data_IF_879732303825
#
_entry.id   IF_879732303825
#
_cell.length_a   1.000
_cell.length_b   1.000
_cell.length_c   1.000
_cell.angle_alpha   90.00
_cell.angle_beta   90.00
_cell.angle_gamma   90.00
#
_symmetry.space_group_name_H-M   'P 1'
#
loop_
_entity.id
_entity.type
_entity.pdbx_description
1 polymer ?
#
# COMPACT_ATOMS: atom_id res chain seq x y z
N UNK A 1 -22.31 -29.70 -12.04
CA UNK A 1 -23.01 -28.83 -12.17
C UNK A 1 -24.77 -29.07 -12.55
N UNK A 2 -25.92 -28.98 -11.65
CA UNK A 2 -27.06 -29.36 -11.70
C UNK A 2 -28.19 -28.57 -12.37
N UNK A 3 -27.69 -27.44 -13.17
CA UNK A 3 -28.72 -26.78 -13.46
C UNK A 3 -28.58 -26.57 -15.13
N UNK A 4 -27.16 -26.85 -15.27
CA UNK A 4 -27.08 -26.74 -16.90
C UNK A 4 -27.04 -27.73 -17.49
N UNK A 5 -27.10 -27.95 -18.88
CA UNK A 5 -27.71 -29.44 -19.66
C UNK A 5 -25.84 -29.75 -19.79
N UNK A 6 -25.97 -30.95 -20.09
CA UNK A 6 -24.66 -32.56 -20.06
C UNK A 6 -23.48 -31.85 -20.80
N UNK A 7 -24.17 -31.37 -21.65
CA UNK A 7 -22.72 -31.00 -22.86
C UNK A 7 -21.80 -29.64 -21.83
N UNK A 8 -22.71 -28.70 -21.64
CA UNK A 8 -22.02 -27.66 -20.94
C UNK A 8 -21.82 -27.97 -19.71
N UNK A 9 -22.23 -28.32 -19.04
CA UNK A 9 -21.42 -28.89 -17.46
C UNK A 9 -20.25 -29.49 -17.76
N UNK A 10 -19.98 -30.71 -18.55
CA UNK A 10 -18.71 -31.23 -19.14
C UNK A 10 -17.78 -30.24 -20.22
N UNK A 11 -18.10 -29.09 -20.11
CA UNK A 11 -16.85 -27.87 -20.83
C UNK A 11 -16.82 -26.94 -19.34
N UNK A 12 -17.57 -26.70 -18.51
CA UNK A 12 -17.18 -25.97 -17.21
C UNK A 12 -16.44 -27.09 -16.32
N UNK A 13 -16.37 -28.43 -16.49
CA UNK A 13 -15.46 -29.11 -15.28
C UNK A 13 -14.09 -28.83 -16.48
N UNK A 14 -14.62 -29.40 -17.67
CA UNK A 14 -12.98 -29.27 -18.71
C UNK A 14 -12.18 -28.49 -18.06
N UNK A 15 -12.89 -27.03 -18.24
CA UNK A 15 -12.36 -25.77 -17.97
C UNK A 15 -11.68 -25.75 -16.73
N UNK A 16 -12.21 -26.15 -15.34
CA UNK A 16 -11.95 -26.33 -14.45
C UNK A 16 -10.46 -27.47 -13.77
N UNK A 17 -10.38 -28.59 -14.70
CA UNK A 17 -9.39 -29.26 -14.78
C UNK A 17 -8.60 -29.46 -15.72
N UNK A 18 -7.91 -28.13 -16.36
CA UNK A 18 -7.42 -27.42 -16.93
C UNK A 18 -6.50 -26.75 -16.59
N UNK A 19 -4.73 -27.27 -16.56
CA UNK A 19 -3.64 -26.43 -15.62
C UNK A 19 -4.13 -24.88 -16.28
N UNK A 20 -3.69 -24.26 -15.37
CA UNK A 20 -3.41 -23.13 -15.20
C UNK A 20 -2.80 -22.44 -16.54
N UNK A 21 -3.04 -21.34 -17.89
CA UNK A 21 -2.65 -20.73 -18.91
C UNK A 21 -2.79 -21.72 -20.04
N UNK A 22 -3.33 -22.95 -19.77
CA UNK A 22 -3.54 -23.71 -20.74
C UNK A 22 -4.66 -23.68 -21.88
N UNK A 23 -5.83 -23.02 -20.87
CA UNK A 23 -7.50 -22.70 -22.09
C UNK A 23 -6.68 -21.34 -22.79
N UNK A 24 -7.14 -21.98 -24.00
CA UNK A 24 -7.30 -20.25 -25.13
C UNK A 24 -7.99 -19.56 -24.37
N UNK A 25 -8.19 -17.73 -24.59
CA UNK A 25 -8.67 -16.73 -24.10
C UNK A 25 -10.34 -17.31 -25.40
N UNK A 26 -9.83 -17.57 -25.86
CA UNK A 26 -11.05 -17.80 -27.54
C UNK A 26 -11.66 -18.56 -26.89
N UNK A 27 -11.56 -19.98 -26.30
CA UNK A 27 -12.23 -20.76 -25.67
C UNK A 27 -12.90 -20.70 -24.32
N UNK A 28 -12.32 -19.45 -23.64
CA UNK A 28 -13.07 -18.91 -22.23
C UNK A 28 -14.07 -18.13 -22.80
N UNK A 29 -14.14 -17.40 -23.95
CA UNK A 29 -15.07 -16.58 -24.43
C UNK A 29 -15.78 -17.22 -25.32
N UNK A 30 -16.04 -18.46 -25.81
CA UNK A 30 -17.26 -19.10 -26.21
C UNK A 30 -17.74 -19.66 -25.05
N UNK A 31 -17.32 -20.53 -24.64
CA UNK A 31 -17.95 -21.24 -23.08
C UNK A 31 -18.93 -19.99 -22.34
N UNK A 32 -18.11 -18.46 -22.02
CA UNK A 32 -18.80 -17.57 -21.34
C UNK A 32 -20.08 -17.32 -22.61
N UNK A 33 -19.85 -16.94 -23.58
CA UNK A 33 -20.90 -16.82 -24.63
C UNK A 33 -22.30 -17.68 -24.47
N UNK A 34 -21.74 -19.39 -24.83
CA UNK A 34 -22.83 -20.39 -23.98
C UNK A 34 -23.42 -20.05 -23.14
N UNK A 35 -22.85 -19.73 -21.67
CA UNK A 35 -23.43 -19.68 -20.28
C UNK A 35 -24.26 -18.66 -20.38
N UNK A 36 -23.60 -17.32 -20.96
CA UNK A 36 -24.71 -16.04 -21.34
C UNK A 36 -25.93 -16.65 -22.06
N UNK A 37 -26.14 -17.03 -23.49
CA UNK A 37 -26.78 -17.66 -24.01
C UNK A 37 -28.16 -18.66 -22.87
N UNK A 38 -26.96 -19.26 -22.21
CA UNK A 38 -28.14 -20.46 -21.00
C UNK A 38 -29.21 -19.11 -20.15
N UNK A 39 -28.34 -18.55 -19.76
CA UNK A 39 -29.46 -17.78 -18.39
C UNK A 39 -30.25 -16.42 -19.20
N UNK A 40 -29.65 -15.86 -20.32
CA UNK A 40 -30.39 -15.14 -21.22
C UNK A 40 -32.24 -15.53 -21.06
N UNK A 41 -32.62 -14.57 -20.45
CA UNK A 41 -35.21 -15.11 -20.26
C UNK A 41 -34.82 -15.93 -19.44
N UNK A 42 -33.95 -16.86 -18.68
CA UNK A 42 -34.52 -17.25 -17.47
C UNK A 42 -34.68 -16.48 -16.19
N UNK A 43 -35.33 -16.95 -15.04
CA UNK A 43 -35.68 -16.84 -13.87
C UNK A 43 -34.87 -15.57 -12.94
N UNK A 44 -34.59 -14.90 -12.08
CA UNK A 44 -33.23 -14.68 -11.59
C UNK A 44 -32.98 -15.68 -10.51
N UNK A 45 -33.85 -16.38 -10.25
CA UNK A 45 -33.55 -17.64 -9.37
C UNK A 45 -32.67 -18.20 -10.19
N UNK A 46 -33.02 -18.94 -11.46
CA UNK A 46 -32.10 -19.42 -11.80
C UNK A 46 -30.84 -19.41 -12.21
N UNK A 47 -30.49 -17.75 -12.74
CA UNK A 47 -29.29 -17.29 -12.36
C UNK A 47 -28.49 -17.15 -11.52
N UNK A 48 -28.99 -17.41 -10.20
CA UNK A 48 -28.57 -16.94 -8.78
C UNK A 48 -27.98 -18.60 -8.62
N UNK A 49 -29.20 -19.62 -8.50
CA UNK A 49 -28.28 -20.72 -8.58
C UNK A 49 -27.19 -21.18 -9.53
N UNK A 50 -27.10 -20.93 -11.07
CA UNK A 50 -26.04 -21.01 -11.46
C UNK A 50 -24.78 -20.55 -11.39
N UNK A 51 -24.75 -19.13 -10.31
CA UNK A 51 -23.81 -18.12 -9.89
C UNK A 51 -23.03 -19.14 -8.78
N UNK A 52 -24.22 -19.47 -7.70
CA UNK A 52 -23.67 -20.28 -6.43
C UNK A 52 -23.31 -21.77 -7.03
N UNK A 53 -23.67 -21.79 -7.89
CA UNK A 53 -22.20 -23.43 -8.39
C UNK A 53 -21.43 -23.27 -8.81
N UNK A 54 -21.17 -22.52 -9.58
CA UNK A 54 -19.98 -21.83 -10.30
C UNK A 54 -19.05 -21.39 -9.25
N UNK A 55 -19.86 -20.81 -8.31
CA UNK A 55 -18.82 -20.17 -7.16
C UNK A 55 -18.65 -21.18 -6.13
N UNK A 56 -19.47 -22.44 -5.93
CA UNK A 56 -18.77 -23.58 -5.20
C UNK A 56 -17.78 -24.26 -5.88
N UNK A 57 -17.54 -24.49 -7.36
CA UNK A 57 -16.69 -25.38 -7.68
C UNK A 57 -15.13 -24.68 -7.81
N UNK A 58 -15.75 -23.18 -7.81
CA UNK A 58 -14.57 -22.39 -8.15
C UNK A 58 -14.14 -21.62 -9.20
N UNK A 59 -15.11 -21.66 -10.01
CA UNK A 59 -15.15 -21.51 -11.33
C UNK A 59 -15.51 -19.41 -11.96
N UNK A 60 -14.71 -19.06 -10.70
CA UNK A 60 -15.00 -17.49 -10.68
C UNK A 60 -14.71 -16.87 -12.05
N UNK A 61 -13.63 -16.87 -12.55
CA UNK A 61 -13.27 -16.07 -13.87
C UNK A 61 -14.90 -16.12 -14.87
N UNK A 62 -15.27 -17.33 -14.72
CA UNK A 62 -16.54 -17.72 -15.49
C UNK A 62 -17.52 -16.74 -15.17
N UNK A 63 -17.96 -17.34 -13.35
CA UNK A 63 -18.96 -16.41 -13.06
C UNK A 63 -18.98 -14.62 -13.25
N UNK A 64 -17.52 -13.78 -13.29
CA UNK A 64 -17.52 -12.68 -13.33
C UNK A 64 -17.87 -11.87 -14.75
N UNK A 65 -16.91 -13.05 -16.02
CA UNK A 65 -17.55 -12.87 -17.58
C UNK A 65 -18.97 -12.91 -17.54
N UNK A 66 -19.33 -13.98 -16.82
CA UNK A 66 -20.71 -13.72 -17.10
C UNK A 66 -21.63 -12.42 -16.30
N UNK A 67 -21.43 -12.41 -15.48
CA UNK A 67 -21.96 -10.94 -14.93
C UNK A 67 -21.53 -9.71 -15.76
N UNK A 68 -20.46 -9.75 -16.31
CA UNK A 68 -19.63 -8.75 -17.30
C UNK A 68 -20.59 -8.65 -18.69
N UNK A 69 -20.64 -9.72 -19.00
CA UNK A 69 -22.18 -9.89 -20.35
C UNK A 69 -23.28 -9.24 -19.63
N UNK A 70 -24.14 -9.08 -18.55
CA UNK A 70 -25.36 -8.99 -18.33
C UNK A 70 -25.07 -7.41 -18.84
N UNK A 71 -23.72 -6.53 -18.38
CA UNK A 71 -23.88 -4.97 -18.84
C UNK A 71 -23.24 -4.73 -19.98
N UNK A 72 -22.94 -5.93 -20.90
CA UNK A 72 -23.03 -5.36 -21.93
C UNK A 72 -23.66 -5.21 -23.01
N UNK A 73 -24.79 -5.64 -22.35
CA UNK A 73 -26.39 -5.85 -23.47
C UNK A 73 -26.59 -6.71 -24.03
N UNK A 74 -25.61 -7.53 -23.58
CA UNK A 74 -25.57 -9.38 -24.15
C UNK A 74 -27.20 -10.33 -23.44
N UNK A 75 -27.18 -9.62 -22.00
CA UNK A 75 -28.77 -10.12 -21.54
C UNK A 75 -29.46 -9.13 -21.65
N UNK A 76 -30.87 -9.78 -21.53
CA UNK A 76 -32.03 -9.02 -21.71
C UNK A 76 -31.67 -7.89 -20.27
N UNK A 77 -32.40 -6.25 -21.02
CA UNK A 77 -33.16 -5.06 -19.77
C UNK A 77 -33.13 -5.86 -18.17
N UNK A 78 -34.34 -6.88 -18.29
CA UNK A 78 -35.04 -7.35 -17.33
C UNK A 78 -34.03 -8.00 -16.28
N UNK A 79 -33.42 -8.89 -17.02
CA UNK A 79 -31.93 -9.79 -16.12
C UNK A 79 -30.94 -8.89 -15.56
N UNK A 80 -30.52 -8.01 -16.72
CA UNK A 80 -29.27 -7.00 -15.94
C UNK A 80 -29.83 -6.30 -14.79
N UNK A 81 -31.56 -5.70 -14.90
CA UNK A 81 -30.97 -4.73 -13.53
C UNK A 81 -31.49 -5.67 -12.20
N UNK A 82 -32.08 -6.76 -12.20
CA UNK A 82 -31.93 -7.89 -10.90
C UNK A 82 -30.79 -8.38 -10.71
N UNK A 83 -29.84 -8.30 -11.77
CA UNK A 83 -28.88 -9.16 -11.05
C UNK A 83 -27.88 -8.31 -10.96
N UNK A 84 -27.54 -7.02 -11.06
CA UNK A 84 -26.89 -5.99 -11.03
C UNK A 84 -26.78 -5.73 -9.71
N UNK A 85 -27.88 -5.44 -8.70
CA UNK A 85 -28.19 -4.83 -7.13
C UNK A 85 -27.41 -5.72 -6.35
N UNK A 86 -27.92 -7.15 -6.55
CA UNK A 86 -27.73 -8.65 -5.73
C UNK A 86 -26.50 -8.70 -5.62
N UNK A 87 -25.49 -9.34 -6.47
CA UNK A 87 -24.31 -9.97 -7.37
C UNK A 87 -23.07 -9.39 -6.89
N UNK A 88 -23.13 -8.25 -7.01
CA UNK A 88 -21.98 -7.12 -6.78
C UNK A 88 -21.59 -7.43 -5.11
N UNK A 89 -22.21 -7.04 -4.21
CA UNK A 89 -22.06 -6.74 -3.06
C UNK A 89 -22.04 -8.54 -2.41
N UNK A 90 -22.46 -9.91 -2.97
CA UNK A 90 -21.99 -10.91 -3.00
C UNK A 90 -20.55 -11.39 -3.37
N UNK A 91 -20.22 -11.03 -4.54
CA UNK A 91 -19.26 -11.57 -5.00
C UNK A 91 -17.49 -10.72 -4.94
N UNK A 92 -18.35 -9.35 -4.64
CA UNK A 92 -17.61 -8.01 -3.81
C UNK A 92 -16.74 -8.24 -2.39
N UNK A 93 -17.39 -9.23 -1.61
CA UNK A 93 -17.28 -9.60 -0.21
C UNK A 93 -16.59 -11.54 -0.40
N UNK A 94 -17.38 -12.30 -1.47
CA UNK A 94 -16.63 -13.19 -1.06
C UNK A 94 -15.41 -13.90 -1.77
N UNK A 95 -15.22 -12.93 -2.78
CA UNK A 95 -13.82 -13.32 -3.82
C UNK A 95 -12.41 -14.26 -2.97
N UNK A 96 -11.87 -12.76 -2.02
CA UNK A 96 -10.82 -12.47 -2.06
C UNK A 96 -9.64 -13.27 -2.39
N UNK A 97 -9.71 -13.19 -3.63
CA UNK A 97 -8.93 -13.49 -5.48
C UNK A 97 -9.28 -12.16 -5.47
N UNK A 98 -7.49 -11.58 -5.63
CA UNK A 98 -7.32 -10.59 -6.11
C UNK A 98 -7.17 -10.79 -7.75
N UNK A 99 -6.32 -12.02 -8.00
CA UNK A 99 -5.55 -12.11 -9.04
C UNK A 99 -6.89 -12.55 -10.33
N UNK A 100 -7.55 -13.25 -9.95
CA UNK A 100 -8.93 -13.07 -11.24
C UNK A 100 -9.66 -11.89 -10.98
N UNK A 101 -9.80 -11.02 -10.31
CA UNK A 101 -10.14 -9.83 -10.28
C UNK A 101 -9.57 -8.83 -11.33
N UNK A 102 -8.39 -9.00 -11.17
CA UNK A 102 -7.44 -8.15 -12.06
C UNK A 102 -8.18 -8.52 -13.76
N UNK A 103 -8.17 -9.87 -13.91
CA UNK A 103 -8.48 -10.10 -15.45
C UNK A 103 -9.90 -9.73 -15.71
N UNK A 104 -10.70 -9.66 -14.66
CA UNK A 104 -12.38 -8.67 -15.57
C UNK A 104 -12.02 -7.56 -16.34
N UNK A 105 -10.97 -7.04 -15.75
CA UNK A 105 -10.65 -5.45 -16.65
C UNK A 105 -10.53 -5.57 -17.83
N UNK A 106 -10.07 -6.64 -18.56
CA UNK A 106 -9.48 -6.44 -19.87
C UNK A 106 -10.37 -7.33 -20.53
N UNK A 107 -11.79 -7.40 -19.68
CA UNK A 107 -12.86 -7.89 -20.45
C UNK A 107 -14.20 -6.86 -20.03
N UNK A 108 -13.79 -5.81 -19.22
CA UNK A 108 -14.87 -4.73 -18.93
C UNK A 108 -14.37 -3.71 -20.52
N UNK A 109 -15.50 -4.22 -21.13
CA UNK A 109 -15.42 -2.98 -22.55
C UNK A 109 -15.81 -1.53 -21.98
N UNK A 110 -15.28 -0.23 -22.66
CA UNK A 110 -16.26 0.64 -22.82
C UNK A 110 -17.76 0.93 -23.43
N UNK A 111 -17.89 -0.55 -24.11
CA UNK A 111 -19.50 -0.17 -24.18
C UNK A 111 -20.52 -1.17 -23.01
N UNK A 112 -19.32 -1.72 -21.90
CA UNK A 112 -20.42 -2.63 -21.44
C UNK A 112 -20.53 -1.00 -20.18
N UNK A 113 -19.11 -0.53 -19.78
CA UNK A 113 -19.47 0.46 -19.21
C UNK A 113 -20.41 1.61 -19.44
N UNK A 114 -20.46 1.78 -20.97
CA UNK A 114 -21.56 2.78 -21.32
C UNK A 114 -22.81 2.71 -20.52
N UNK A 115 -23.44 1.48 -19.90
CA UNK A 115 -24.46 0.90 -20.05
C UNK A 115 -24.87 1.52 -18.36
N UNK A 116 -23.50 1.64 -17.41
CA UNK A 116 -24.19 1.90 -15.80
C UNK A 116 -23.26 2.40 -15.46
N UNK A 117 -23.55 3.57 -15.05
CA UNK A 117 -22.37 4.69 -14.33
C UNK A 117 -22.43 4.02 -12.40
N UNK A 118 -23.28 3.64 -11.85
CA UNK A 118 -22.94 2.92 -11.06
C UNK A 118 -22.62 1.54 -10.70
N UNK A 119 -22.19 0.53 -12.08
CA UNK A 119 -21.44 -0.35 -11.92
C UNK A 119 -19.98 0.15 -12.09
N UNK A 120 -19.24 0.73 -12.77
CA UNK A 120 -18.57 1.44 -13.00
C UNK A 120 -17.78 1.97 -11.31
N UNK A 121 -19.02 2.51 -10.82
CA UNK A 121 -18.69 3.03 -9.34
C UNK A 121 -18.21 2.23 -8.46
N UNK A 122 -19.31 1.28 -8.52
CA UNK A 122 -19.04 -0.02 -7.70
C UNK A 122 -17.66 -0.76 -7.59
N UNK A 123 -17.64 -1.62 -9.45
CA UNK A 123 -16.69 -2.31 -9.63
C UNK A 123 -15.08 -1.14 -9.03
N UNK A 124 -15.02 0.27 -9.39
CA UNK A 124 -14.13 0.65 -8.71
C UNK A 124 -14.01 1.02 -7.33
N UNK A 125 -14.88 0.95 -6.75
CA UNK A 125 -15.20 0.67 -4.86
C UNK A 125 -14.20 -0.52 -4.46
N UNK A 126 -14.88 -1.46 -5.16
CA UNK A 126 -13.73 -2.61 -5.22
C UNK A 126 -12.75 -2.84 -5.15
N UNK A 127 -11.96 -2.35 -6.47
CA UNK A 127 -10.53 -2.25 -6.91
C UNK A 127 -10.00 -1.71 -5.62
N UNK A 128 -10.97 -0.33 -5.40
CA UNK A 128 -9.84 0.58 -4.32
C UNK A 128 -9.99 -0.43 -2.83
N UNK A 129 -10.65 -1.28 -2.46
CA UNK A 129 -10.62 -1.73 -1.33
C UNK A 129 -9.99 -3.05 -1.28
N UNK A 130 -9.43 -3.66 -2.39
CA UNK A 130 -8.04 -4.65 -2.86
C UNK A 130 -6.64 -3.82 -2.74
N UNK A 131 -6.71 -2.25 -2.93
CA UNK A 131 -5.68 -1.63 -2.85
C UNK A 131 -5.30 -1.43 -4.54
N UNK A 132 -6.40 -2.11 -5.76
CA UNK A 132 -5.87 -2.07 -7.31
C UNK A 132 -6.43 -0.31 -7.76
N UNK A 133 -5.61 0.92 -7.30
CA UNK A 133 -6.12 2.14 -7.29
C UNK A 133 -5.64 2.71 -9.04
N UNK A 134 -4.73 1.85 -9.64
CA UNK A 134 -4.27 1.87 -11.25
C UNK A 134 -5.59 2.11 -11.98
N UNK A 135 -6.49 0.29 -11.52
CA UNK A 135 -7.07 -0.24 -12.18
C UNK A 135 -8.64 0.68 -11.75
N UNK A 136 -8.87 0.86 -10.28
CA UNK A 136 -10.01 1.78 -9.83
C UNK A 136 -10.31 3.70 -10.64
N UNK A 137 -9.05 4.12 -11.38
CA UNK A 137 -8.98 5.06 -11.38
C UNK A 137 -9.90 5.57 -12.63
N UNK A 138 -9.72 4.70 -13.83
CA UNK A 138 -10.69 5.01 -15.37
C UNK A 138 -12.02 4.43 -14.36
N UNK A 139 -12.51 3.74 -14.18
CA UNK A 139 -13.47 3.50 -13.56
C UNK A 139 -14.46 4.43 -12.86
N UNK A 140 -13.94 4.73 -11.87
CA UNK A 140 -14.28 5.70 -11.05
C UNK A 140 -14.52 7.49 -11.81
N UNK A 141 -14.10 7.63 -13.00
CA UNK A 141 -13.61 8.58 -13.97
C UNK A 141 -14.81 8.70 -15.01
N UNK A 142 -14.92 7.40 -15.24
CA UNK A 142 -16.30 6.91 -16.07
C UNK A 142 -17.43 7.24 -15.03
N UNK A 143 -17.44 6.67 -14.14
CA UNK A 143 -18.65 6.77 -13.01
C UNK A 143 -19.15 8.18 -13.23
N UNK A 144 -18.02 8.96 -13.11
CA UNK A 144 -18.68 10.42 -12.88
C UNK A 144 -18.61 11.45 -13.98
N UNK A 145 -17.63 10.84 -15.47
CA UNK A 145 -18.35 11.41 -16.41
C UNK A 145 -20.25 11.13 -16.73
N UNK A 146 -20.72 10.19 -16.09
CA UNK A 146 -22.13 9.52 -16.57
C UNK A 146 -23.00 10.48 -15.45
N UNK A 147 -22.56 10.31 -14.44
CA UNK A 147 -23.37 10.82 -13.21
C UNK A 147 -22.12 11.79 -12.50
N UNK A 148 -22.23 13.44 -12.29
CA UNK A 148 -21.48 14.05 -11.58
C UNK A 148 -21.85 14.67 -10.26
N UNK A 149 -22.89 13.57 -9.94
CA UNK A 149 -24.14 13.92 -8.86
C UNK A 149 -23.55 12.97 -8.18
N UNK A 150 -22.42 11.52 -8.15
CA UNK A 150 -22.08 10.55 -7.48
C UNK A 150 -21.13 10.59 -6.19
N UNK A 151 -21.36 11.48 -5.14
CA UNK A 151 -20.70 11.42 -3.81
C UNK A 151 -19.95 10.54 -3.62
N UNK A 152 -20.10 9.06 -3.83
CA UNK A 152 -19.28 8.08 -3.18
C UNK A 152 -18.54 8.11 -4.46
N UNK A 153 -18.49 7.93 -6.26
CA UNK A 153 -17.65 7.86 -6.52
C UNK A 153 -16.87 9.26 -6.09
N UNK A 154 -17.10 10.31 -6.20
CA UNK A 154 -15.99 11.60 -5.85
C UNK A 154 -15.22 11.32 -4.61
N UNK A 155 -16.03 10.54 -3.66
CA UNK A 155 -15.15 10.04 -2.56
C UNK A 155 -13.92 8.75 -2.94
N UNK A 156 -14.44 8.09 -4.09
CA UNK A 156 -13.41 7.32 -4.53
C UNK A 156 -11.99 7.78 -5.24
N UNK A 157 -12.50 8.84 -5.92
CA UNK A 157 -11.45 9.88 -6.53
C UNK A 157 -10.89 10.84 -5.81
N UNK A 158 -11.58 10.83 -4.96
CA UNK A 158 -10.10 11.38 -3.58
C UNK A 158 -9.02 10.79 -2.74
N UNK A 159 -9.81 8.99 -3.36
CA UNK A 159 -8.79 8.51 -2.69
C UNK A 159 -7.41 7.97 -3.21
N UNK A 160 -7.88 7.85 -4.36
CA UNK A 160 -6.78 7.49 -5.72
C UNK A 160 -6.29 8.81 -5.65
N UNK A 161 -6.51 9.85 -5.66
CA UNK A 161 -5.50 11.35 -5.76
C UNK A 161 -4.55 11.24 -4.34
N UNK A 162 -5.04 11.24 -3.63
CA UNK A 162 -4.05 10.70 -2.17
C UNK A 162 -3.49 9.92 -2.23
N UNK A 163 -3.50 8.46 -2.88
CA UNK A 163 -2.19 7.44 -2.90
C UNK A 163 -1.65 7.99 -3.84
N UNK A 164 -1.89 8.58 -5.15
CA UNK A 164 -0.93 9.30 -6.64
C UNK A 164 -0.27 10.09 -5.82
N UNK A 165 -0.27 10.54 -4.33
CA UNK A 165 0.09 12.07 -4.12
C UNK A 165 -0.25 13.65 -5.01
N UNK A 166 -1.33 13.38 -5.75
CA UNK A 166 -2.27 13.95 -6.32
C UNK A 166 -2.74 15.22 -5.05
N UNK A 167 -2.29 15.65 -4.02
CA UNK A 167 -3.34 16.01 -2.57
C UNK A 167 -3.86 17.57 -2.84
N UNK A 168 -3.82 18.06 -4.06
CA UNK A 168 -4.72 19.65 -4.55
C UNK A 168 -6.26 18.89 -4.78
N UNK A 169 -6.04 17.52 -5.83
CA UNK A 169 -6.98 17.27 -6.37
C UNK A 169 -7.52 16.42 -5.33
N UNK A 170 -7.39 15.54 -4.26
CA UNK A 170 -7.84 14.90 -3.33
C UNK A 170 -8.11 16.19 -2.43
N UNK A 171 -7.84 17.17 -1.59
CA UNK A 171 -8.29 17.67 -1.24
C UNK A 171 -9.50 18.75 -2.13
N UNK A 172 -9.32 19.10 -2.92
CA UNK A 172 -10.78 19.13 -3.90
C UNK A 172 -12.14 18.46 -3.59
N UNK A 173 -11.41 17.08 -4.08
CA UNK A 173 -12.55 15.94 -4.03
C UNK A 173 -13.42 15.55 -2.51
N UNK A 174 -12.78 15.75 -1.36
CA UNK A 174 -12.81 15.71 -0.32
C UNK A 174 -14.01 16.86 -0.04
N UNK A 175 -13.38 18.53 -0.04
CA UNK A 175 -14.46 19.38 -0.02
C UNK A 175 -15.76 18.96 -0.65
N UNK A 176 -15.53 18.83 -2.19
CA UNK A 176 -16.84 18.17 -2.85
C UNK A 176 -17.54 16.96 -1.92
N UNK A 177 -17.59 16.26 -1.73
CA UNK A 177 -18.27 15.22 -0.66
C UNK A 177 -18.51 15.69 0.14
N UNK A 178 -17.66 16.61 1.17
CA UNK A 178 -18.02 17.49 2.69
C UNK A 178 -19.52 18.25 2.32
N UNK A 179 -19.55 18.96 0.84
CA UNK A 179 -20.65 19.89 0.69
C UNK A 179 -22.21 19.05 0.96
N UNK A 180 -22.22 17.52 0.67
CA UNK A 180 -23.18 16.87 0.63
C UNK A 180 -23.58 16.00 2.13
N UNK A 181 -22.47 15.64 2.32
CA UNK A 181 -21.70 15.05 3.89
C UNK A 181 -20.85 15.71 4.63
N UNK A 182 -21.91 16.72 5.23
CA UNK A 182 -20.60 17.44 6.40
C UNK A 182 -19.90 16.77 7.10
N UNK A 183 -20.25 15.96 7.89
CA UNK A 183 -19.79 15.31 8.76
C UNK A 183 -19.14 13.79 8.65
N UNK A 184 -18.64 13.30 7.31
CA UNK A 184 -18.17 12.43 6.65
C UNK A 184 -16.99 12.08 7.53
N UNK A 185 -16.68 10.86 8.22
CA UNK A 185 -15.32 11.19 8.97
C UNK A 185 -14.29 10.97 7.91
N UNK A 186 -14.46 10.09 7.04
CA UNK A 186 -13.23 9.28 6.34
C UNK A 186 -12.25 10.33 5.01
N UNK A 187 -13.63 11.62 4.79
CA UNK A 187 -13.29 12.72 3.72
C UNK A 187 -12.66 13.74 4.61
N UNK A 188 -13.42 14.07 6.11
CA UNK A 188 -12.64 15.03 6.91
C UNK A 188 -10.96 14.48 7.58
N UNK A 189 -11.07 12.79 7.57
CA UNK A 189 -9.52 12.41 7.59
C UNK A 189 -8.85 12.78 6.33
N UNK A 190 -9.33 12.14 5.39
CA UNK A 190 -8.71 12.43 4.49
C UNK A 190 -8.25 13.53 3.59
N UNK A 191 -9.21 14.75 3.57
CA UNK A 191 -8.84 16.24 3.77
C UNK A 191 -8.39 16.70 4.45
N UNK A 192 -7.79 16.26 6.04
CA UNK A 192 -6.75 16.70 7.22
C UNK A 192 -5.10 16.52 6.71
N UNK A 193 -5.06 15.07 5.88
CA UNK A 193 -3.92 14.37 5.00
C UNK A 193 -3.47 14.99 4.06
N UNK A 194 -4.37 15.03 3.15
CA UNK A 194 -4.24 16.23 2.00
C UNK A 194 -4.00 17.63 1.86
N UNK A 195 -4.50 17.84 2.90
CA UNK A 195 -4.53 19.75 3.43
C UNK A 195 -2.48 19.87 4.20
N UNK A 196 -2.38 18.74 4.70
CA UNK A 196 -1.22 18.90 5.87
C UNK A 196 -0.23 18.78 4.39
N UNK A 197 -0.08 17.85 3.85
CA UNK A 197 0.62 17.44 2.29
C UNK A 197 1.16 18.45 1.38
N UNK A 198 -0.03 19.58 1.19
CA UNK A 198 -0.08 21.00 0.74
C UNK A 198 0.27 22.37 1.49
N UNK A 199 0.54 21.78 2.99
CA UNK A 199 0.90 22.87 3.71
C UNK A 199 -0.09 24.17 4.95
N UNK A 200 -1.09 23.50 3.69
CA UNK A 200 -2.27 24.01 4.54
C UNK A 200 -2.37 23.90 5.75
N UNK A 201 -1.94 24.22 6.51
CA UNK A 201 -1.92 23.58 8.29
C UNK A 201 -3.29 24.13 8.89
N UNK A 202 -3.93 25.38 8.46
CA UNK A 202 -4.77 25.97 9.22
C UNK A 202 -6.02 24.82 8.32
N UNK A 203 -6.35 24.85 7.05
CA UNK A 203 -7.42 24.47 6.56
C UNK A 203 -7.08 22.75 7.15
N UNK A 204 -6.32 22.21 7.34
CA UNK A 204 -6.25 20.99 7.96
C UNK A 204 -6.62 20.78 9.55
N UNK A 205 -6.03 21.65 10.28
CA UNK A 205 -6.11 22.11 11.61
C UNK A 205 -8.00 22.02 11.65
N UNK A 206 -8.56 22.50 10.83
CA UNK A 206 -9.87 23.15 10.95
C UNK A 206 -10.88 21.26 10.56
N UNK A 207 -10.03 20.63 9.46
CA UNK A 207 -10.85 19.11 9.45
C UNK A 207 -10.45 17.90 10.47
N UNK A 208 -9.72 18.39 11.00
CA UNK A 208 -8.91 17.92 12.19
C UNK A 208 -9.53 17.85 13.30
N UNK A 209 -10.20 19.22 13.61
CA UNK A 209 -11.28 19.49 14.97
C UNK A 209 -12.73 19.23 14.61
N UNK A 210 -12.95 19.09 13.05
CA UNK A 210 -14.46 18.91 13.42
C UNK A 210 -14.47 17.32 13.33
N UNK A 211 -13.13 16.28 13.77
CA UNK A 211 -12.94 14.74 14.02
C UNK A 211 -13.01 14.95 15.71
N UNK A 212 -12.85 16.07 16.36
CA UNK A 212 -12.77 16.56 17.93
C UNK A 212 -11.20 16.00 18.14
N UNK A 213 -10.35 16.19 16.80
CA UNK A 213 -8.86 16.37 17.30
C UNK A 213 -8.57 17.50 17.44
N UNK A 214 -7.72 17.24 18.82
CA UNK A 214 -7.19 18.70 19.01
C UNK A 214 -5.72 19.18 18.99
N UNK A 215 -5.83 20.31 17.88
CA UNK A 215 -4.45 20.61 17.25
C UNK A 215 -4.26 21.84 18.01
N UNK A 216 -2.96 21.87 18.58
CA UNK A 216 -2.70 23.33 18.91
C UNK A 216 -2.08 24.25 17.32
N UNK A 217 -2.23 25.49 17.48
CA UNK A 217 -2.21 26.56 16.70
C UNK A 217 -0.79 26.99 16.36
N UNK A 218 -0.09 26.19 15.98
CA UNK A 218 1.34 26.00 15.44
C UNK A 218 1.44 25.37 13.70
N UNK A 219 2.59 25.87 13.55
CA UNK A 219 3.30 25.35 11.49
C UNK A 219 3.40 23.65 11.83
N UNK A 220 3.15 23.02 12.34
CA UNK A 220 2.55 21.70 12.03
C UNK A 220 3.06 20.40 13.11
N UNK A 221 4.08 20.84 14.27
CA UNK A 221 4.53 19.50 14.55
C UNK A 221 4.17 19.59 16.17
N UNK A 222 3.10 18.85 16.66
CA UNK A 222 2.34 19.04 17.61
C UNK A 222 2.07 18.06 18.89
N UNK A 223 2.70 17.16 17.89
CA UNK A 223 2.48 15.20 19.22
C UNK A 223 3.05 15.78 20.35
N UNK A 224 2.41 14.81 21.44
CA UNK A 224 3.79 14.88 22.73
C UNK A 224 4.42 14.45 22.95
N UNK A 225 5.83 14.95 23.15
CA UNK A 225 7.28 13.82 22.82
C UNK A 225 7.02 12.27 23.74
N UNK A 226 6.93 11.31 22.68
CA UNK A 226 7.17 9.84 22.86
C UNK A 226 5.56 9.10 22.45
N UNK A 227 4.99 9.56 21.73
CA UNK A 227 3.58 9.08 21.08
C UNK A 227 4.52 8.26 19.46
N UNK A 228 4.82 6.95 19.87
CA UNK A 228 5.25 6.28 18.89
C UNK A 228 4.29 5.59 18.24
N UNK A 229 4.85 5.48 16.72
CA UNK A 229 3.93 4.57 15.52
C UNK A 229 4.68 3.55 14.87
N UNK A 230 4.30 1.90 14.59
CA UNK A 230 5.13 1.54 13.22
C UNK A 230 4.48 2.53 12.00
N UNK A 231 5.66 2.43 11.26
CA UNK A 231 4.98 2.66 10.02
C UNK A 231 5.67 1.85 8.69
N UNK A 232 5.03 1.83 8.23
CA UNK A 232 5.24 0.38 6.99
C UNK A 232 6.13 1.77 5.67
N UNK A 233 7.20 1.59 5.75
CA UNK A 233 7.85 2.53 4.73
C UNK A 233 8.31 1.28 3.37
N UNK A 234 6.75 1.44 2.72
CA UNK A 234 7.02 0.25 1.59
C UNK A 234 7.66 1.74 0.43
N UNK A 235 8.33 1.01 -0.79
CA UNK A 235 8.24 1.17 -1.48
C UNK A 235 7.27 0.28 -2.28
N UNK A 236 6.39 1.50 -3.15
CA UNK A 236 5.09 1.20 -3.40
C UNK A 236 4.44 -0.62 -3.36
N UNK A 237 2.94 -0.25 -3.16
CA UNK A 237 2.04 -1.44 -3.35
C UNK A 237 2.42 -2.90 -4.33
N UNK A 238 3.25 -2.44 -5.81
CA UNK A 238 3.88 -3.33 -6.42
C UNK A 238 5.49 -3.68 -6.53
N UNK A 239 6.31 -3.71 -5.39
CA UNK A 239 7.70 -3.32 -5.27
C UNK A 239 7.94 -4.94 -4.95
N UNK A 240 9.11 -5.18 -5.38
CA UNK A 240 9.69 -6.72 -5.49
C UNK A 240 10.18 -6.83 -3.82
N UNK A 241 10.10 -5.58 -3.14
CA UNK A 241 10.87 -5.71 -1.72
C UNK A 241 10.07 -5.89 -1.21
N UNK A 242 9.52 -6.62 0.37
CA UNK A 242 9.05 -6.62 1.59
C UNK A 242 8.62 -5.45 1.88
N UNK A 243 8.00 -4.87 2.41
CA UNK A 243 7.44 -3.78 2.63
C UNK A 243 7.93 -3.49 4.15
N UNK A 244 8.81 -2.48 4.37
CA UNK A 244 9.84 -2.87 5.80
C UNK A 244 9.02 -2.06 6.82
N UNK A 245 8.48 -2.49 8.01
CA UNK A 245 7.70 -1.51 8.90
C UNK A 245 8.81 -1.14 9.99
N UNK A 246 8.94 0.43 10.24
CA UNK A 246 9.71 0.66 10.86
C UNK A 246 9.48 1.92 12.07
N UNK A 247 9.76 1.90 13.26
CA UNK A 247 9.50 2.83 14.48
C UNK A 247 9.49 4.67 14.05
N UNK A 248 8.66 5.15 14.42
CA UNK A 248 8.55 6.77 13.69
C UNK A 248 7.64 7.34 15.16
N UNK A 249 8.30 8.69 15.42
CA UNK A 249 7.75 9.43 16.65
C UNK A 249 6.54 10.74 15.73
N UNK A 250 5.36 10.65 15.88
CA UNK A 250 4.57 11.11 15.83
C UNK A 250 4.94 12.59 16.11
N UNK A 251 4.27 13.13 14.98
CA UNK A 251 4.50 14.84 14.71
C UNK A 251 2.85 15.65 15.09
N UNK A 252 1.86 15.11 14.21
CA UNK A 252 0.52 15.13 13.82
C UNK A 252 0.06 13.61 13.06
N UNK A 253 -1.51 14.35 13.50
CA UNK A 253 -2.47 12.97 12.73
C UNK A 253 -1.80 12.61 11.42
N UNK A 254 -1.21 13.22 11.05
CA UNK A 254 -0.62 12.63 9.51
C UNK A 254 0.36 12.88 9.02
N UNK A 255 1.06 13.12 10.15
CA UNK A 255 2.65 13.14 9.81
C UNK A 255 3.79 12.57 11.01
N UNK A 256 4.97 11.59 10.64
CA UNK A 256 5.76 11.16 11.65
C UNK A 256 7.01 11.32 11.02
N UNK A 257 7.50 10.96 12.12
CA UNK A 257 9.50 11.17 11.83
C UNK A 257 9.91 10.26 12.12
N UNK A 258 10.74 9.65 10.95
CA UNK A 258 11.13 8.04 11.54
C UNK A 258 12.39 7.71 12.02
N UNK A 259 12.01 6.80 13.24
CA UNK A 259 13.55 7.13 14.44
C UNK A 259 13.81 5.29 13.84
N UNK A 260 13.47 4.32 13.26
CA UNK A 260 13.68 2.90 12.77
C UNK A 260 14.48 3.87 11.69
N UNK A 261 16.05 2.86 11.07
CA UNK A 261 16.77 2.75 10.51
C UNK A 261 16.33 1.58 9.00
N UNK A 262 15.55 2.18 7.68
CA UNK A 262 15.01 1.23 6.75
C UNK A 262 16.31 0.37 6.49
N UNK A 263 16.68 -1.06 6.52
CA UNK A 263 17.21 -1.93 5.74
C UNK A 263 17.06 -2.31 4.76
N UNK A 264 16.19 -1.98 4.13
CA UNK A 264 16.09 -2.80 2.58
C UNK A 264 15.86 -1.14 1.33
N UNK A 265 16.14 -0.16 1.66
CA UNK A 265 15.63 0.96 0.85
C UNK A 265 14.05 1.13 0.49
N UNK A 266 13.34 2.33 0.91
CA UNK A 266 12.30 2.72 1.01
C UNK A 266 12.12 4.24 0.48
N UNK A 267 10.77 4.71 0.86
CA UNK A 267 9.83 6.12 0.47
C UNK A 267 10.77 6.62 1.22
N UNK A 268 11.47 6.20 2.64
CA UNK A 268 12.08 7.18 3.46
C UNK A 268 13.31 6.57 4.34
N UNK A 269 13.96 7.47 5.03
CA UNK A 269 15.20 7.06 5.48
C UNK A 269 15.28 7.98 7.00
N UNK A 270 16.20 7.00 7.80
CA UNK A 270 16.41 7.55 9.52
C UNK A 270 16.24 9.34 9.17
N UNK A 271 15.25 9.43 10.23
CA UNK A 271 14.87 11.08 10.32
C UNK A 271 14.54 12.00 9.30
N UNK A 272 13.63 11.76 8.39
CA UNK A 272 12.95 12.14 7.52
C UNK A 272 11.54 11.78 8.20
N UNK A 273 10.72 13.22 7.45
CA UNK A 273 9.35 13.64 8.16
C UNK A 273 8.62 12.83 6.96
N UNK A 274 7.19 11.87 7.20
CA UNK A 274 6.54 11.29 6.46
C UNK A 274 5.34 12.13 6.37
N UNK A 275 4.43 11.36 5.45
CA UNK A 275 3.19 11.63 5.50
C UNK A 275 2.34 10.45 5.75
N UNK A 276 1.69 10.52 6.94
CA UNK A 276 0.76 8.77 7.20
C UNK A 276 -0.32 8.85 6.77
N UNK A 277 -0.76 7.62 6.93
CA UNK A 277 -2.43 7.58 7.01
C UNK A 277 -2.39 6.58 8.20
N UNK A 278 -3.30 7.26 8.89
CA UNK A 278 -3.86 6.58 10.65
C UNK A 278 -5.12 5.50 10.53
N UNK A 279 -4.89 4.95 8.71
CA UNK A 279 -5.75 3.78 8.44
C UNK A 279 -5.31 2.68 8.92
N UNK A 280 -5.27 2.30 10.03
CA UNK A 280 -4.56 0.82 10.34
C UNK A 280 -4.59 -0.45 9.05
N UNK A 281 -3.18 -0.85 9.09
CA UNK A 281 -3.05 -1.48 7.90
C UNK A 281 -2.56 -3.29 8.59
N UNK A 282 -2.33 -3.67 9.91
CA UNK A 282 -1.96 -4.07 10.58
C UNK A 282 -1.48 -4.19 11.65
N UNK A 283 -1.02 -4.90 12.70
CA UNK A 283 -0.86 -4.90 14.04
C UNK A 283 0.72 -5.40 14.30
N UNK A 284 1.75 -4.69 14.95
CA UNK A 284 2.86 -5.40 15.22
C UNK A 284 2.63 -5.45 16.91
N UNK A 285 3.65 -5.52 17.45
CA UNK A 285 3.50 -5.84 18.65
C UNK A 285 4.32 -4.44 19.75
N UNK A 286 3.24 -4.32 20.65
CA UNK A 286 4.16 -2.92 21.41
C UNK A 286 4.99 -2.89 21.92
N UNK A 287 5.68 -1.82 23.09
CA UNK A 287 6.70 -1.82 23.93
C UNK A 287 6.43 -2.40 24.91
N UNK A 288 4.95 -3.04 25.08
CA UNK A 288 4.81 -3.71 26.60
C UNK A 288 4.26 -5.29 25.97
N UNK A 289 4.66 -6.39 27.12
CA UNK A 289 3.84 -7.69 26.74
C UNK A 289 2.09 -7.18 26.49
N UNK A 290 1.90 -8.75 25.53
CA UNK A 290 0.49 -8.08 25.41
C UNK A 290 0.20 -6.97 24.64
N UNK A 291 0.67 -5.79 24.67
CA UNK A 291 0.53 -4.64 23.22
C UNK A 291 0.12 -4.75 21.95
N UNK A 292 -0.58 -4.63 21.35
CA UNK A 292 -0.79 -4.72 19.81
C UNK A 292 -0.94 -2.90 19.20
N UNK A 293 -0.12 -2.73 18.62
CA UNK A 293 -0.23 -1.15 17.75
C UNK A 293 -0.21 -0.97 16.59
N UNK A 294 -0.93 -0.27 15.75
CA UNK A 294 -1.75 -0.21 14.33
C UNK A 294 -0.64 0.36 13.64
N UNK A 295 -0.38 -0.37 12.62
CA UNK A 295 0.58 -0.03 11.31
C UNK A 295 0.18 1.12 10.87
N UNK A 296 0.67 2.13 10.34
CA UNK A 296 0.36 3.53 9.35
C UNK A 296 1.49 3.12 8.13
N UNK A 297 0.35 3.67 7.13
CA UNK A 297 1.26 3.58 6.07
C UNK A 297 2.09 4.65 5.33
N UNK A 298 3.32 5.00 5.30
CA UNK A 298 3.62 5.81 4.26
C UNK A 298 3.15 6.36 3.32
N UNK A 299 2.59 7.34 3.08
CA UNK A 299 2.24 7.69 2.04
C UNK A 299 3.15 8.63 0.94
N UNK A 300 4.21 9.65 1.52
CA UNK A 300 5.42 10.25 0.69
C UNK A 300 6.30 10.83 1.70
N UNK A 301 7.14 10.99 1.43
CA UNK A 301 8.20 11.77 2.02
C UNK A 301 7.32 13.53 1.99
N UNK A 302 7.64 13.96 3.63
CA UNK A 302 7.26 14.90 3.59
C UNK A 302 8.34 16.05 3.90
N UNK A 303 9.40 15.78 4.16
CA UNK A 303 10.98 16.48 4.38
C UNK A 303 12.15 15.60 4.61
N UNK A 304 12.87 15.81 4.40
CA UNK A 304 13.91 15.36 4.08
C UNK A 304 15.05 15.30 5.53
N UNK A 305 15.68 14.18 6.27
CA UNK A 305 16.17 14.54 7.42
C UNK A 305 17.65 15.07 6.89
N UNK A 306 18.19 16.30 7.44
CA UNK A 306 19.80 16.59 7.18
C UNK A 306 21.07 15.60 7.70
N UNK A 307 20.46 14.53 8.53
CA UNK A 307 21.52 13.15 9.15
C UNK A 307 22.28 12.54 7.97
N UNK A 308 23.38 12.45 8.08
CA UNK A 308 24.15 11.29 7.20
C UNK A 308 24.32 9.96 8.13
N UNK A 309 23.78 8.42 6.91
CA UNK A 309 24.32 7.97 7.15
C UNK A 309 25.15 6.91 7.02
N UNK A 310 26.37 6.06 7.54
CA UNK A 310 27.50 5.64 7.62
C UNK A 310 27.12 4.35 8.47
N UNK A 311 28.21 3.23 6.95
CA UNK A 311 27.43 1.80 6.82
C UNK A 311 28.82 1.37 7.33
N UNK A 312 29.26 0.66 8.56
CA UNK A 312 30.55 0.29 9.15
C UNK A 312 30.79 -1.34 8.61
N UNK A 313 31.40 -1.38 7.87
CA UNK A 313 31.91 -2.69 7.10
C UNK A 313 32.81 -3.67 7.90
N UNK A 314 33.17 -4.71 7.57
CA UNK A 314 33.97 -5.69 7.73
C UNK A 314 35.36 -5.59 7.51
N UNK A 315 36.32 -5.68 7.71
CA UNK A 315 38.10 -5.98 7.22
C UNK A 315 38.04 -7.12 6.60
N UNK A 316 38.80 -7.49 5.82
CA UNK A 316 38.96 -8.46 4.22
C UNK A 316 39.63 -9.30 5.42
N UNK A 317 39.43 -10.43 5.41
CA UNK A 317 39.97 -12.05 6.25
C UNK A 317 39.10 -11.87 7.33
N UNK A 318 38.43 -10.99 7.78
CA UNK A 318 37.73 -11.66 9.27
C UNK A 318 36.39 -10.46 8.89
N UNK A 319 35.63 -11.23 8.21
CA UNK A 319 34.07 -10.71 8.79
C UNK A 319 33.69 -10.69 9.92
N UNK A 320 33.34 -9.44 10.63
CA UNK A 320 32.62 -9.90 12.21
C UNK A 320 31.48 -10.24 11.97
N UNK A 321 31.40 -11.55 13.33
CA UNK A 321 29.96 -12.11 13.65
C UNK A 321 28.72 -10.85 13.63
N UNK A 322 27.66 -11.84 13.02
CA UNK A 322 26.93 -10.97 13.53
C UNK A 322 26.27 -10.43 15.35
N UNK A 323 26.85 -11.01 15.91
CA UNK A 323 27.40 -10.71 17.27
C UNK A 323 27.85 -9.48 17.73
N UNK A 324 29.22 -9.60 16.94
CA UNK A 324 30.07 -8.36 17.26
C UNK A 324 29.31 -6.86 16.74
N UNK A 325 28.57 -7.28 15.42
CA UNK A 325 27.73 -5.93 15.00
C UNK A 325 26.79 -5.62 16.08
N UNK A 326 26.16 -6.51 16.73
CA UNK A 326 25.02 -6.28 17.53
C UNK A 326 25.96 -5.64 18.58
N UNK A 327 26.81 -6.06 19.23
CA UNK A 327 27.57 -5.02 20.61
C UNK A 327 28.12 -4.29 20.27
N UNK A 328 28.39 -4.06 19.12
CA UNK A 328 29.00 -2.32 18.67
C UNK A 328 27.58 -1.15 18.39
N UNK A 329 26.45 -1.77 17.49
CA UNK A 329 25.37 -0.99 17.44
C UNK A 329 24.94 -0.78 19.33
N UNK A 330 25.03 -1.57 20.34
CA UNK A 330 24.41 -1.79 21.63
C UNK A 330 24.92 -0.24 21.91
N UNK A 331 26.61 -0.63 21.68
CA UNK A 331 27.43 0.42 22.27
C UNK A 331 27.17 1.99 21.47
N UNK A 332 27.08 1.75 20.51
CA UNK A 332 26.69 3.15 19.90
C UNK A 332 25.43 4.03 20.44
N UNK A 333 24.36 3.35 21.01
CA UNK A 333 22.82 3.67 21.01
C UNK A 333 23.13 4.03 22.33
N UNK A 334 24.38 3.42 23.35
CA UNK A 334 24.68 4.24 24.45
C UNK A 334 25.83 5.89 24.56
N UNK A 335 26.16 5.97 23.68
CA UNK A 335 26.70 7.09 22.90
C UNK A 335 25.78 7.97 22.90
N UNK A 336 24.41 7.68 22.29
CA UNK A 336 23.66 8.76 22.14
C UNK A 336 23.27 8.73 20.51
N UNK A 337 24.31 8.36 19.46
CA UNK A 337 23.99 7.67 18.47
C UNK A 337 22.38 6.71 17.90
N UNK A 338 21.63 7.01 16.41
CA UNK A 338 21.26 6.37 16.26
C UNK A 338 22.01 4.92 15.28
N UNK A 339 21.51 4.18 15.77
CA UNK A 339 22.40 2.51 14.94
C UNK A 339 21.53 1.84 15.23
N UNK A 340 21.48 0.65 13.70
CA UNK A 340 21.32 -1.01 13.46
C UNK A 340 21.94 -1.53 13.00
N UNK A 341 22.01 -2.97 13.44
CA UNK A 341 22.33 -4.00 12.52
C UNK A 341 21.85 -4.95 11.69
N UNK A 342 22.85 -4.51 10.55
CA UNK A 342 22.19 -4.72 9.03
C UNK A 342 22.85 -6.05 9.00
N UNK A 343 23.68 -7.20 9.98
CA UNK A 343 24.23 -8.25 9.62
C UNK A 343 22.73 -9.43 9.24
N UNK A 344 23.40 -9.91 8.00
CA UNK A 344 22.41 -11.36 7.39
C UNK A 344 21.08 -10.22 5.78
N UNK A 345 21.78 -8.56 5.80
CA UNK A 345 21.29 -8.22 4.93
C UNK A 345 21.59 -7.75 3.79
N UNK A 346 21.62 -8.39 2.55
CA UNK A 346 22.80 -7.97 1.48
C UNK A 346 23.94 -9.00 1.55
N UNK A 347 24.65 -9.12 0.38
CA UNK A 347 26.10 -10.10 0.55
C UNK A 347 27.12 -9.50 1.43
N UNK A 348 27.32 -8.60 2.60
CA UNK A 348 27.78 -8.17 3.71
C UNK A 348 27.51 -8.92 4.93
N UNK A 349 27.86 -9.84 4.54
CA UNK A 349 27.04 -10.95 6.04
C UNK A 349 27.33 -10.27 7.84
N UNK A 350 28.15 -9.23 7.98
CA UNK A 350 27.79 -8.31 8.67
C UNK A 350 28.68 -7.19 8.64
N UNK A 351 27.57 -6.19 9.22
CA UNK A 351 27.31 -4.67 9.05
C UNK A 351 26.54 -4.20 10.07
N UNK A 352 27.01 -2.53 10.36
CA UNK A 352 26.42 -1.82 11.39
C UNK A 352 25.97 -0.64 10.83
N UNK A 353 24.78 0.11 10.49
CA UNK A 353 24.11 0.91 10.19
C UNK A 353 24.51 2.32 11.45
N UNK A 354 24.71 3.20 11.06
CA UNK A 354 24.78 4.54 11.99
C UNK A 354 24.76 5.85 11.30
N UNK A 355 23.30 6.21 12.25
CA UNK A 355 23.18 7.27 11.79
C UNK A 355 23.72 8.88 12.80
N UNK A 356 24.33 9.53 11.85
CA UNK A 356 24.58 11.04 12.62
C UNK A 356 23.36 11.89 12.18
N UNK A 357 22.82 12.73 13.50
CA UNK A 357 22.50 14.07 13.29
C UNK A 357 23.10 15.05 12.35
N UNK A 358 22.55 16.03 11.51
CA UNK A 358 23.25 17.42 11.04
C UNK A 358 23.35 18.06 11.99
N UNK A 359 25.16 18.39 12.13
CA UNK A 359 25.45 19.33 12.70
C UNK A 359 26.19 18.75 13.88
N UNK A 360 26.11 17.23 14.24
CA UNK A 360 26.93 16.23 15.46
C UNK A 360 28.46 16.12 14.54
N UNK A 361 29.35 16.66 15.52
CA UNK A 361 30.79 16.25 14.84
C UNK A 361 31.33 14.78 14.46
N UNK A 362 31.25 14.93 13.37
CA UNK A 362 31.95 13.80 12.82
C UNK A 362 33.31 13.03 13.57
N UNK A 363 33.71 13.86 14.02
CA UNK A 363 35.26 13.58 14.77
C UNK A 363 34.80 12.42 15.47
N UNK A 364 33.68 12.78 16.77
CA UNK A 364 33.40 12.03 17.86
C UNK A 364 32.70 10.96 17.14
N UNK A 365 32.09 10.72 16.26
CA UNK A 365 31.75 9.49 16.07
C UNK A 365 33.21 8.42 15.54
N UNK A 366 33.84 9.32 14.70
CA UNK A 366 35.18 8.37 13.85
C UNK A 366 35.78 7.73 15.32
N UNK A 367 36.13 9.02 16.44
CA UNK A 367 36.59 8.58 17.31
C UNK A 367 36.06 7.61 18.11
N UNK A 368 34.58 7.48 18.65
CA UNK A 368 34.21 6.20 18.86
C UNK A 368 33.74 4.92 18.60
N UNK A 369 33.74 4.68 17.28
CA UNK A 369 34.12 3.64 15.95
C UNK A 369 35.17 3.03 16.57
N UNK A 370 36.59 4.17 16.29
CA UNK A 370 37.90 3.64 16.25
C UNK A 370 38.32 3.11 17.78
N UNK A 371 37.73 3.46 18.80
CA UNK A 371 37.87 2.83 20.46
C UNK A 371 36.84 1.63 20.43
N UNK A 372 35.67 1.49 19.81
CA UNK A 372 35.17 0.59 19.93
C UNK A 372 35.20 -0.54 18.90
N UNK A 373 36.38 -0.74 17.88
CA UNK A 373 36.36 -0.95 17.43
C UNK A 373 37.96 -1.14 16.87
N UNK A 374 39.07 -1.01 18.46
CA UNK A 374 40.52 -1.63 18.48
C UNK A 374 40.21 -3.20 18.29
N UNK A 375 39.41 -4.01 18.54
CA UNK A 375 39.38 -5.28 18.34
C UNK A 375 38.59 -5.99 17.57
N UNK A 376 37.69 -4.99 17.12
CA UNK A 376 36.72 -5.58 15.35
C UNK A 376 37.19 -4.61 14.70
N UNK A 377 37.33 -5.50 13.37
CA UNK A 377 38.00 -5.04 12.13
C UNK A 377 37.06 -4.21 11.65
N UNK A 378 35.97 -3.36 11.72
CA UNK A 378 35.07 -2.55 11.19
C UNK A 378 35.47 -1.40 11.08
N UNK A 379 35.28 -0.89 9.61
CA UNK A 379 36.10 0.22 8.94
C UNK A 379 34.74 0.66 8.46
N UNK A 380 34.45 2.54 8.54
CA UNK A 380 33.97 3.12 7.34
C UNK A 380 34.65 3.67 6.46
N UNK A 381 34.96 4.13 5.17
CA UNK A 381 35.90 4.81 4.32
C UNK A 381 34.68 5.68 3.99
N UNK A 382 33.79 5.81 3.67
CA UNK A 382 33.41 6.88 3.88
C UNK A 382 32.96 8.15 5.28
N UNK A 383 32.86 7.74 5.98
CA UNK A 383 33.20 8.70 7.22
C UNK A 383 34.91 9.11 7.72
N UNK A 384 35.65 7.99 7.54
CA UNK A 384 36.90 7.99 7.80
C UNK A 384 37.60 9.30 6.72
N UNK A 385 37.52 9.30 5.61
CA UNK A 385 37.25 10.11 4.27
C UNK A 385 36.69 11.36 4.64
N UNK A 386 35.93 11.40 4.98
CA UNK A 386 35.34 12.79 5.23
C UNK A 386 35.56 13.46 6.97
N UNK A 387 35.77 12.97 7.82
CA UNK A 387 36.64 13.22 8.68
C UNK A 387 37.88 13.41 8.55
N UNK A 388 38.58 13.47 7.46
CA UNK A 388 40.23 13.66 7.34
C UNK A 388 41.07 12.90 8.00
N UNK A 389 40.19 11.26 8.27
CA UNK A 389 41.19 9.79 9.15
C UNK A 389 41.66 9.38 8.28
N UNK A 390 43.22 8.80 8.34
CA UNK A 390 43.89 7.78 7.64
C UNK A 390 42.70 6.35 7.38
N UNK A 391 42.25 6.57 6.15
CA UNK A 391 41.16 5.57 5.07
C UNK A 391 41.80 4.11 6.01
N UNK A 392 41.52 2.87 6.04
CA UNK A 392 41.41 1.82 6.32
C UNK A 392 41.39 0.91 4.96
N UNK A 393 42.24 0.61 4.31
CA UNK A 393 41.69 0.23 3.31
C UNK A 393 41.13 -1.00 3.18
N UNK A 394 39.85 -1.13 2.13
CA UNK A 394 39.08 -2.72 1.48
C UNK A 394 40.07 -3.28 0.50
N UNK A 395 40.21 -4.18 -0.04
CA UNK A 395 40.84 -4.39 -1.11
C UNK A 395 40.21 -4.24 -2.44
N UNK A 396 41.04 -3.72 -3.41
CA UNK A 396 40.53 -3.47 -4.41
C UNK A 396 40.14 -4.55 -5.51
N UNK A 397 38.59 -4.93 -4.91
CA UNK A 397 37.54 -6.17 -5.88
C UNK A 397 36.21 -5.82 -5.05
N UNK A 398 35.34 -4.99 -5.16
CA UNK A 398 33.99 -5.54 -5.73
C UNK A 398 33.04 -4.36 -6.73
N UNK A 399 32.75 -4.49 -7.42
CA UNK A 399 31.56 -3.80 -8.32
C UNK A 399 30.71 -3.21 -7.83
N UNK A 400 30.40 -2.16 -8.75
CA UNK A 400 29.34 -1.09 -8.00
C UNK A 400 28.35 -1.44 -8.24
N UNK A 401 27.34 -1.09 -7.10
CA UNK A 401 26.05 -1.07 -7.36
C UNK A 401 25.22 0.23 -7.39
#
# INVERSE_FOLDING_TARGET
>A
MSLLPTSLADRVDRFLAAPEGTTSADAVDVLVADLVTFVDGKSTDTFHALMAELREVGAYPLTLRILASAWSGTLSDTMAGEVLEDWIGTLLHGLGDREAAIDIIDFVTPDALSRGAAFASDLGDLFLSWGLRAQASPLIKFALSKNPGDVSARYNLGIIHKFAGEYDESAAAFREVLVHQPEEKGALWSLGIALTAVRDFAGARTAWQRLGIVVPESDGDYARPGERLPIRVSAHADAPVQAEVVWGDRLCPARARVTGIPRYGGLAAFGDVVLVDGASIGEVPGPHEGDRVAIVECLSLFSEAKGRLYRLRGGPGDSPSPADAERLAVALRGLGYASINWSGVGPDSAAVGVVLAAGEPLTELAAAVSELTTDTRLFCPELEAEAGLPVRRAPATLSAF
#
